data_IF_397706121651
#
_entry.id   IF_397706121651
#
_cell.length_a   1.000
_cell.length_b   1.000
_cell.length_c   1.000
_cell.angle_alpha   90.00
_cell.angle_beta   90.00
_cell.angle_gamma   90.00
#
_symmetry.space_group_name_H-M   'P 1'
#
loop_
_entity.id
_entity.type
_entity.pdbx_description
1 polymer ?
#
# COMPACT_ATOMS: atom_id res chain seq x y z
N UNK A 1 -15.83 -6.69 -6.85
CA UNK A 1 -15.10 -7.68 -6.13
C UNK A 1 -14.51 -7.21 -4.93
N UNK A 2 -15.01 -7.32 -3.38
CA UNK A 2 -13.96 -6.93 -2.29
C UNK A 2 -12.89 -7.01 -2.27
N UNK A 3 -12.21 -7.25 -2.84
CA UNK A 3 -10.79 -7.74 -3.06
C UNK A 3 -10.30 -6.55 -4.11
N UNK A 4 -10.79 -5.91 -4.95
CA UNK A 4 -10.33 -4.63 -5.66
C UNK A 4 -10.76 -3.70 -5.25
N UNK A 5 -12.02 -3.06 -4.51
CA UNK A 5 -12.13 -1.98 -3.64
C UNK A 5 -11.42 -2.63 -2.60
N UNK A 6 -10.28 -3.47 -1.67
CA UNK A 6 -9.66 -3.41 -0.65
C UNK A 6 -8.00 -2.90 -1.14
N UNK A 7 -7.88 -3.28 -2.43
CA UNK A 7 -6.42 -2.78 -3.27
C UNK A 7 -6.47 -1.21 -3.70
N UNK A 8 -7.91 -0.96 -4.11
CA UNK A 8 -7.89 0.82 -4.78
C UNK A 8 -7.80 1.38 -3.31
N UNK A 9 -8.55 0.97 -2.34
CA UNK A 9 -8.44 1.78 -0.64
C UNK A 9 -6.65 1.75 -0.43
N UNK A 10 -5.95 0.68 -0.43
CA UNK A 10 -4.78 0.77 -0.02
C UNK A 10 -3.37 1.92 -0.62
N UNK A 11 -4.21 1.92 -2.00
CA UNK A 11 -3.40 2.66 -3.14
C UNK A 11 -3.57 4.38 -2.90
N UNK A 12 -4.93 4.56 -2.95
CA UNK A 12 -5.48 5.41 -2.47
C UNK A 12 -4.64 6.41 -0.94
N UNK A 13 -4.20 5.29 -0.13
CA UNK A 13 -3.62 5.83 1.03
C UNK A 13 -2.35 5.80 0.95
N UNK A 14 -1.99 5.30 0.12
CA UNK A 14 -0.33 5.05 -0.30
C UNK A 14 -0.30 6.95 -1.26
N UNK A 15 -1.12 7.12 -1.61
CA UNK A 15 -0.83 8.44 -2.73
C UNK A 15 -0.94 9.34 -1.79
N UNK A 16 -1.84 9.52 -0.96
CA UNK A 16 -1.68 10.53 0.30
C UNK A 16 -0.66 10.95 1.21
N UNK A 17 0.03 9.52 1.37
CA UNK A 17 1.42 9.48 2.33
C UNK A 17 2.35 9.67 1.45
N UNK A 18 2.17 9.55 0.33
CA UNK A 18 3.62 9.96 -0.74
C UNK A 18 3.57 11.63 -0.89
N UNK A 19 1.85 12.20 -1.08
CA UNK A 19 2.08 13.70 -1.27
C UNK A 19 2.93 14.28 0.55
N UNK A 20 2.09 13.72 1.40
CA UNK A 20 2.56 14.11 3.08
C UNK A 20 4.34 14.31 3.39
N UNK A 21 4.46 13.21 2.15
CA UNK A 21 6.29 13.36 2.24
C UNK A 21 6.76 14.27 1.54
N UNK A 22 6.23 14.64 0.65
CA UNK A 22 6.55 15.89 -0.36
C UNK A 22 6.73 17.12 0.91
N UNK A 23 5.56 17.21 1.32
CA UNK A 23 5.27 18.69 1.77
C UNK A 23 5.79 18.84 3.31
N UNK A 24 6.50 17.38 4.05
CA UNK A 24 7.79 17.55 4.78
C UNK A 24 8.65 17.14 4.94
N UNK A 25 8.90 16.47 3.67
CA UNK A 25 11.08 16.38 3.62
C UNK A 25 11.36 17.70 3.70
N UNK A 26 12.46 17.65 4.52
CA UNK A 26 13.39 18.15 5.55
C UNK A 26 12.27 19.23 6.22
N UNK A 27 11.48 18.98 6.83
CA UNK A 27 10.67 19.34 7.61
C UNK A 27 10.87 18.59 8.99
N UNK A 28 10.34 17.31 8.66
CA UNK A 28 9.95 16.62 10.20
C UNK A 28 10.61 15.11 9.34
N UNK A 29 11.95 14.87 9.29
CA UNK A 29 12.18 13.60 9.06
C UNK A 29 11.61 12.35 9.77
N UNK A 30 11.32 11.88 11.12
CA UNK A 30 10.58 11.54 11.92
C UNK A 30 9.28 11.25 11.15
N UNK A 31 8.16 12.01 11.29
CA UNK A 31 6.95 12.23 10.25
C UNK A 31 7.30 11.46 8.93
N UNK A 32 8.32 11.68 8.46
CA UNK A 32 8.42 11.09 6.33
C UNK A 32 8.79 9.38 6.70
N UNK A 33 9.80 9.32 7.39
CA UNK A 33 10.29 8.10 7.84
C UNK A 33 8.56 7.01 8.12
N UNK A 34 8.20 7.79 9.20
CA UNK A 34 6.85 6.94 9.82
C UNK A 34 6.06 6.73 8.85
N UNK A 35 5.75 7.37 7.51
CA UNK A 35 4.93 7.71 5.88
C UNK A 35 5.34 6.94 5.45
N UNK A 36 6.59 6.60 5.12
CA UNK A 36 7.62 5.52 3.98
C UNK A 36 7.47 4.32 4.41
N UNK A 37 7.44 3.77 5.84
CA UNK A 37 7.33 2.86 6.89
C UNK A 37 5.44 2.08 6.22
N UNK A 38 4.54 3.39 6.60
CA UNK A 38 3.33 2.68 6.66
C UNK A 38 3.23 2.46 4.79
N UNK A 39 4.01 3.59 3.94
CA UNK A 39 3.71 2.87 2.47
C UNK A 39 4.57 1.85 2.05
N UNK A 40 5.62 1.06 2.58
CA UNK A 40 5.95 0.09 2.36
C UNK A 40 4.77 -1.50 2.99
N UNK A 41 4.21 -1.06 4.56
CA UNK A 41 2.84 -1.99 4.74
C UNK A 41 2.17 -1.97 3.71
N UNK A 42 1.50 -0.72 3.18
CA UNK A 42 0.33 -1.63 2.05
C UNK A 42 0.83 -1.87 0.70
N UNK A 43 2.13 -2.20 0.82
CA UNK A 43 2.75 -2.23 -0.32
C UNK A 43 2.94 -3.80 -0.25
N UNK A 44 3.20 -4.19 0.66
CA UNK A 44 3.41 -5.52 1.24
C UNK A 44 1.80 -6.13 1.72
N UNK A 45 1.07 -5.57 1.67
CA UNK A 45 -0.23 -5.80 1.72
C UNK A 45 -1.51 -5.98 0.52
N UNK A 46 -0.35 -5.25 -0.59
CA UNK A 46 -0.77 -5.14 -1.76
C UNK A 46 -0.63 -7.05 -2.38
N UNK A 47 0.68 -6.86 -2.17
CA UNK A 47 1.09 -8.31 -2.51
C UNK A 47 0.61 -9.74 -2.09
N UNK A 48 0.32 -9.29 -0.55
CA UNK A 48 -0.42 -10.60 -0.63
C UNK A 48 -1.56 -10.83 -1.01
N UNK A 49 -2.39 -9.99 -0.84
CA UNK A 49 -4.29 -10.28 -1.70
C UNK A 49 -3.45 -10.74 -3.25
N UNK A 50 -2.54 -10.35 -4.01
CA UNK A 50 -2.46 -10.57 -5.25
C UNK A 50 -1.75 -11.92 -5.39
N UNK A 51 -0.49 -12.34 -4.64
CA UNK A 51 -0.08 -13.72 -4.04
C UNK A 51 -1.61 -14.61 -3.69
N UNK A 52 -2.18 -14.23 -2.84
CA UNK A 52 -3.49 -15.05 -2.58
C UNK A 52 -4.45 -15.47 -3.84
N UNK A 53 -4.57 -14.12 -4.61
CA UNK A 53 -5.24 -14.83 -5.69
C UNK A 53 -5.00 -15.82 -6.86
N UNK A 54 -3.79 -15.34 -7.04
CA UNK A 54 -2.81 -15.95 -8.17
C UNK A 54 -3.09 -17.57 -7.68
N UNK A 55 -2.65 -17.70 -6.49
CA UNK A 55 -3.04 -19.09 -5.71
C UNK A 55 -4.00 -19.80 -6.29
N UNK A 56 -5.15 -18.84 -5.96
CA UNK A 56 -6.98 -19.77 -6.18
C UNK A 56 -6.92 -19.67 -7.48
N UNK A 57 -6.62 -19.01 -8.55
CA UNK A 57 -6.62 -19.35 -10.06
C UNK A 57 -5.86 -20.32 -9.98
N UNK A 58 -4.65 -20.95 -9.34
CA UNK A 58 -3.98 -21.94 -9.80
C UNK A 58 -4.43 -23.26 -9.43
N UNK A 59 -5.49 -23.00 -8.31
CA UNK A 59 -6.49 -24.49 -7.68
C UNK A 59 -7.68 -24.49 -8.42
N UNK A 60 -8.02 -23.82 -9.43
CA UNK A 60 -9.31 -23.74 -10.10
C UNK A 60 -9.16 -24.21 -11.44
N UNK A 61 -7.80 -24.69 -12.18
CA UNK A 61 -7.40 -25.24 -13.31
C UNK A 61 -6.86 -26.64 -12.86
#
# INVERSE_FOLDING_TARGET
>A
SPFKKGIESLEKRKEEHEEKIKIYSGKDDTLVDYWKGEIKGFEEEIAKKFGKLKRNLKKKN
#
